data_IF_574346778641
#
_entry.id   IF_574346778641
#
_cell.length_a   1.000
_cell.length_b   1.000
_cell.length_c   1.000
_cell.angle_alpha   90.00
_cell.angle_beta   90.00
_cell.angle_gamma   90.00
#
_symmetry.space_group_name_H-M   'P 1'
#
loop_
_entity.id
_entity.type
_entity.pdbx_description
1 polymer ?
#
# COMPACT_ATOMS: atom_id res chain seq x y z
N UNK A 1 8.49 -17.54 -9.66
CA UNK A 1 9.72 -16.84 -9.35
C UNK A 1 9.05 -16.63 -7.72
N UNK A 2 9.79 -17.07 -6.88
CA UNK A 2 9.38 -16.90 -5.14
C UNK A 2 10.68 -16.26 -4.05
N UNK A 3 10.28 -15.23 -3.49
CA UNK A 3 11.35 -14.71 -2.41
C UNK A 3 10.89 -14.77 -1.12
N UNK A 4 11.35 -14.82 -0.09
CA UNK A 4 11.13 -15.04 1.15
C UNK A 4 12.08 -14.14 1.71
N UNK A 5 11.65 -12.92 2.47
CA UNK A 5 12.29 -12.11 3.48
C UNK A 5 11.53 -12.10 5.02
N UNK A 6 12.50 -11.64 5.79
CA UNK A 6 11.92 -11.28 6.95
C UNK A 6 12.49 -9.97 6.76
N UNK A 7 10.70 -9.36 7.42
CA UNK A 7 11.16 -8.06 7.44
C UNK A 7 10.88 -7.53 9.09
N UNK A 8 12.15 -6.80 9.44
CA UNK A 8 11.45 -5.85 10.66
C UNK A 8 11.36 -4.77 10.86
N UNK A 9 10.79 -4.65 11.38
CA UNK A 9 9.89 -3.19 12.23
C UNK A 9 10.12 -2.95 13.92
N UNK A 10 9.87 -1.50 13.70
CA UNK A 10 9.88 -1.27 15.37
C UNK A 10 9.13 -2.33 16.27
N UNK A 11 8.00 -2.44 15.90
CA UNK A 11 6.89 -3.72 16.62
C UNK A 11 7.43 -4.95 16.22
N UNK A 12 8.41 -5.66 15.68
CA UNK A 12 8.82 -6.54 15.67
C UNK A 12 8.90 -7.04 14.19
N UNK A 13 9.66 -8.61 14.05
CA UNK A 13 9.29 -9.08 12.75
C UNK A 13 8.16 -9.91 12.18
N UNK A 14 8.72 -9.47 11.16
CA UNK A 14 6.96 -10.52 9.99
C UNK A 14 7.64 -10.94 8.80
N UNK A 15 6.98 -12.11 8.27
CA UNK A 15 7.67 -12.78 7.02
C UNK A 15 6.81 -11.84 5.44
N UNK A 16 7.97 -11.19 4.65
CA UNK A 16 7.14 -11.06 3.66
C UNK A 16 7.84 -11.59 2.41
N UNK A 17 6.77 -12.17 1.84
CA UNK A 17 6.37 -12.93 0.79
C UNK A 17 6.48 -12.14 -0.66
N UNK A 18 7.66 -12.35 -1.58
CA UNK A 18 7.09 -12.13 -2.68
C UNK A 18 6.71 -12.86 -4.25
N UNK A 19 6.06 -12.90 -4.81
CA UNK A 19 5.87 -13.62 -5.76
C UNK A 19 5.54 -13.15 -7.22
N UNK A 20 6.69 -13.68 -8.27
CA UNK A 20 6.16 -12.93 -9.65
C UNK A 20 5.88 -14.63 -10.73
N UNK A 21 4.99 -14.18 -11.16
CA UNK A 21 4.19 -15.02 -12.29
C UNK A 21 4.20 -14.32 -13.32
N UNK A 22 4.45 -14.79 -14.39
CA UNK A 22 4.48 -14.19 -15.67
C UNK A 22 2.99 -14.96 -16.34
N UNK A 23 2.79 -13.60 -17.48
CA UNK A 23 1.27 -13.26 -17.68
C UNK A 23 1.32 -14.14 -19.20
N UNK A 24 -0.15 -14.32 -20.02
CA UNK A 24 0.25 -14.32 -21.04
C UNK A 24 0.63 -13.41 -21.99
N UNK A 25 0.28 -12.36 -22.00
CA UNK A 25 0.70 -11.14 -22.76
C UNK A 25 2.05 -10.38 -22.43
N UNK A 26 3.39 -11.19 -21.47
CA UNK A 26 4.37 -10.75 -21.86
C UNK A 26 4.88 -9.78 -20.64
N UNK A 27 3.37 -10.10 -19.63
CA UNK A 27 3.97 -9.22 -18.14
C UNK A 27 4.16 -10.06 -17.24
N UNK A 28 4.53 -9.43 -15.71
CA UNK A 28 4.54 -10.22 -14.71
C UNK A 28 3.90 -9.76 -13.97
N UNK A 29 3.19 -10.81 -13.14
CA UNK A 29 1.99 -10.62 -11.73
C UNK A 29 3.02 -10.44 -10.65
N UNK A 30 3.25 -9.26 -10.05
CA UNK A 30 4.26 -9.27 -8.39
C UNK A 30 3.11 -9.61 -7.61
N UNK A 31 2.72 -10.20 -6.91
CA UNK A 31 2.18 -10.60 -5.49
C UNK A 31 2.80 -10.45 -4.31
N UNK A 32 2.76 -9.75 -2.84
CA UNK A 32 3.06 -9.36 -1.91
C UNK A 32 2.40 -9.76 -0.96
N UNK A 33 2.89 -10.55 0.07
CA UNK A 33 1.88 -10.77 1.15
C UNK A 33 3.04 -10.46 2.15
N UNK A 34 2.85 -9.15 3.28
CA UNK A 34 3.34 -8.95 4.67
C UNK A 34 2.47 -9.64 5.44
N UNK A 35 3.35 -10.66 6.59
CA UNK A 35 2.04 -11.03 7.65
C UNK A 35 3.13 -10.30 9.10
N UNK A 36 2.35 -9.43 9.93
CA UNK A 36 2.73 -9.53 11.02
C UNK A 36 1.99 -9.40 12.20
N UNK A 37 2.28 -8.73 13.63
CA UNK A 37 1.69 -8.83 14.50
C UNK A 37 1.53 -7.71 14.67
N UNK A 38 0.02 -7.21 14.68
CA UNK A 38 -0.50 -5.51 15.07
C UNK A 38 -0.74 -5.77 16.62
N UNK A 39 -0.56 -4.30 16.91
CA UNK A 39 -1.12 -3.98 18.32
C UNK A 39 -2.46 -4.16 18.19
N UNK A 40 -3.57 -4.51 18.65
CA UNK A 40 -4.94 -4.57 18.67
C UNK A 40 -5.52 -3.39 18.93
N UNK A 41 -4.70 -2.60 19.60
CA UNK A 41 -5.93 -1.31 19.92
C UNK A 41 -5.15 -0.04 18.63
N UNK A 42 -4.23 -0.30 18.37
CA UNK A 42 -3.58 0.38 17.10
C UNK A 42 -4.54 0.12 15.61
N UNK A 43 -4.72 -1.13 15.75
CA UNK A 43 -5.16 -1.69 14.39
C UNK A 43 -6.53 -1.40 14.33
N UNK A 44 -7.66 -1.18 15.31
CA UNK A 44 -8.42 -0.88 15.49
C UNK A 44 -8.53 0.61 15.34
N UNK A 45 -7.79 1.09 15.75
CA UNK A 45 -7.60 3.06 15.47
C UNK A 45 -7.39 2.91 13.76
N UNK A 46 -6.41 2.38 13.22
CA UNK A 46 -6.30 2.73 11.87
C UNK A 46 -6.13 1.63 10.86
N UNK A 47 -7.06 0.69 11.34
CA UNK A 47 -7.53 -0.34 9.75
C UNK A 47 -6.13 -0.60 9.36
N UNK A 48 -6.33 -1.38 8.48
CA UNK A 48 -4.86 -1.58 7.37
C UNK A 48 -3.89 -0.78 6.34
N UNK A 49 -4.89 0.58 6.13
CA UNK A 49 -4.79 1.55 5.27
C UNK A 49 -3.32 2.51 5.69
N UNK A 50 -3.06 2.41 6.47
CA UNK A 50 -2.24 3.32 7.14
C UNK A 50 -0.44 2.43 6.93
N UNK A 51 -0.69 1.27 6.91
CA UNK A 51 0.84 0.50 6.85
C UNK A 51 0.54 -0.09 5.14
N UNK A 52 -0.72 -0.31 4.54
CA UNK A 52 -1.20 -0.66 3.17
C UNK A 52 -0.28 0.40 2.50
N UNK A 53 -0.99 1.71 2.53
CA UNK A 53 -0.71 3.03 1.48
C UNK A 53 0.75 3.08 1.50
N UNK A 54 1.47 2.77 2.58
CA UNK A 54 3.31 2.55 2.47
C UNK A 54 3.41 1.77 1.39
N UNK A 55 3.24 0.46 1.20
CA UNK A 55 3.23 -0.64 0.24
C UNK A 55 2.88 -0.58 -1.20
N UNK A 56 1.88 0.81 -1.09
CA UNK A 56 1.05 1.32 -2.75
C UNK A 56 2.51 2.33 -2.99
N UNK A 57 3.27 3.20 -2.32
CA UNK A 57 3.72 4.38 -2.68
C UNK A 57 5.27 3.48 -3.01
N UNK A 58 5.63 2.32 -2.35
CA UNK A 58 6.79 1.75 -2.14
C UNK A 58 6.62 0.93 -3.78
N UNK A 59 5.34 0.28 -3.69
CA UNK A 59 4.96 -0.35 -5.54
C UNK A 59 5.24 0.74 -6.88
N UNK A 60 4.49 1.73 -6.15
CA UNK A 60 4.74 2.81 -7.26
C UNK A 60 6.39 3.19 -7.61
N UNK A 61 6.92 3.60 -6.43
CA UNK A 61 8.31 3.54 -6.77
C UNK A 61 9.21 1.71 -7.65
N UNK A 62 8.78 1.23 -7.13
CA UNK A 62 9.22 -0.17 -8.33
C UNK A 62 8.34 -0.05 -9.62
N UNK A 63 7.08 0.42 -9.79
CA UNK A 63 6.66 0.45 -10.74
C UNK A 63 7.79 1.99 -12.02
N UNK A 64 7.93 2.87 -11.11
CA UNK A 64 8.40 4.11 -11.63
C UNK A 64 10.17 3.26 -12.36
N UNK A 65 11.03 2.67 -11.19
CA UNK A 65 11.89 2.12 -11.16
C UNK A 65 12.37 0.96 -12.70
N UNK A 66 11.52 0.50 -13.00
CA UNK A 66 11.26 -1.27 -14.07
C UNK A 66 10.92 -0.54 -15.04
N UNK A 67 10.12 0.79 -15.18
CA UNK A 67 9.09 1.45 -16.19
C UNK A 67 8.34 0.24 -16.56
N UNK A 68 7.70 0.08 -15.53
CA UNK A 68 6.49 -0.77 -15.39
C UNK A 68 5.01 -0.15 -16.00
N UNK A 69 3.84 -1.26 -15.83
CA UNK A 69 2.55 -0.14 -15.96
C UNK A 69 2.32 0.29 -16.97
N UNK A 70 3.75 -0.16 -18.52
CA UNK A 70 2.89 0.74 -19.33
C UNK A 70 1.87 0.56 -20.73
N UNK A 71 1.15 -0.91 -20.08
CA UNK A 71 0.34 -1.05 -20.56
C UNK A 71 -1.14 -0.64 -20.05
N UNK A 72 -1.12 -0.48 -19.19
CA UNK A 72 -1.90 0.39 -18.19
C UNK A 72 -2.58 1.97 -17.66
N UNK A 73 -1.26 2.49 -17.94
CA UNK A 73 -1.35 4.17 -17.85
C UNK A 73 -0.81 4.96 -19.24
N UNK A 74 -2.13 5.48 -19.62
CA UNK A 74 -1.98 6.48 -20.54
C UNK A 74 -0.90 7.90 -20.38
N UNK A 75 -0.25 7.92 -18.77
CA UNK A 75 0.53 8.87 -18.45
C UNK A 75 1.77 8.23 -17.48
N UNK A 76 2.96 8.97 -17.70
CA UNK A 76 4.15 8.30 -17.21
C UNK A 76 3.72 8.21 -15.57
N UNK A 77 4.35 7.14 -15.30
CA UNK A 77 4.20 6.85 -13.53
C UNK A 77 5.32 7.81 -12.91
N UNK A 78 4.58 8.07 -12.17
CA UNK A 78 5.15 9.40 -11.34
C UNK A 78 6.22 8.56 -10.04
N UNK A 79 7.57 9.20 -10.07
CA UNK A 79 8.62 8.53 -9.33
C UNK A 79 8.27 9.42 -7.72
N UNK A 80 7.97 8.97 -7.05
CA UNK A 80 7.56 8.98 -5.41
C UNK A 80 8.97 9.55 -5.00
N UNK A 81 9.45 10.34 -5.33
CA UNK A 81 10.76 11.05 -5.13
C UNK A 81 10.25 12.35 -3.81
N UNK A 82 11.29 12.85 -3.49
CA UNK A 82 10.78 14.11 -1.55
C UNK A 82 9.85 15.10 -2.37
N UNK A 83 9.96 15.87 -3.43
CA UNK A 83 8.97 16.48 -3.99
C UNK A 83 7.46 15.57 -4.20
N UNK A 84 7.97 15.18 -5.13
CA UNK A 84 6.22 14.44 -5.41
C UNK A 84 5.43 14.07 -4.21
N UNK A 85 6.13 13.36 -2.51
CA UNK A 85 5.95 12.93 -1.36
C UNK A 85 4.90 14.17 -0.78
N UNK A 86 5.34 15.59 -1.23
CA UNK A 86 4.89 16.90 -0.41
C UNK A 86 4.15 17.50 -1.15
N UNK A 87 3.67 17.01 -2.51
CA UNK A 87 2.67 17.28 -3.19
C UNK A 87 1.33 17.25 -3.74
N UNK A 88 1.39 17.82 -4.17
CA UNK A 88 -0.68 17.36 -4.75
C UNK A 88 -1.16 16.25 -5.04
N UNK A 89 -0.01 15.95 -5.67
CA UNK A 89 -0.49 14.52 -6.70
C UNK A 89 0.05 13.30 -5.65
N UNK A 90 0.73 13.05 -4.82
CA UNK A 90 0.66 11.69 -3.94
C UNK A 90 -0.19 12.21 -2.68
N UNK A 91 -1.19 13.42 -2.47
CA UNK A 91 -2.14 13.61 -1.27
C UNK A 91 -3.39 12.78 -2.08
N UNK A 92 -3.47 13.06 -3.42
CA UNK A 92 -4.78 12.85 -4.08
C UNK A 92 -4.39 11.06 -3.87
N UNK A 93 -3.07 10.43 -4.41
CA UNK A 93 -2.91 9.11 -4.03
C UNK A 93 -3.37 8.23 -3.02
N UNK A 94 -2.17 9.39 -2.28
CA UNK A 94 -2.81 8.29 -0.45
C UNK A 94 -4.33 8.36 -0.18
N UNK A 95 -5.16 9.40 -0.63
CA UNK A 95 -6.85 9.84 -0.34
C UNK A 95 -7.82 8.74 -1.07
N UNK A 96 -6.90 8.46 -2.36
CA UNK A 96 -7.30 7.31 -3.20
C UNK A 96 -7.24 6.01 -2.47
N UNK A 97 -6.35 5.53 -1.92
CA UNK A 97 -5.63 4.35 -1.43
C UNK A 97 -6.35 4.34 -0.40
N UNK A 98 -6.29 5.03 0.39
CA UNK A 98 -7.21 4.89 1.68
C UNK A 98 -8.86 4.35 1.76
N UNK A 99 -9.24 5.09 0.90
CA UNK A 99 -10.38 5.08 0.65
C UNK A 99 -10.91 3.51 0.29
N UNK A 100 -9.55 2.86 -0.73
CA UNK A 100 -9.78 1.94 -0.84
C UNK A 100 -9.20 0.46 -0.25
N UNK A 101 -8.43 0.52 0.54
CA UNK A 101 -8.01 -0.35 1.99
C UNK A 101 -8.81 -0.15 3.07
N UNK A 102 -9.68 1.27 3.15
CA UNK A 102 -10.86 0.92 4.00
C UNK A 102 -12.44 0.00 3.14
N UNK A 103 -12.55 0.07 1.86
CA UNK A 103 -13.75 -0.79 1.54
C UNK A 103 -12.81 -2.37 1.61
N UNK A 104 -11.72 -2.64 1.42
CA UNK A 104 -11.17 -4.08 1.54
C UNK A 104 -10.99 -4.19 3.18
N UNK A 105 -11.36 -3.72 3.89
CA UNK A 105 -11.65 -3.27 5.58
C UNK A 105 -13.19 -4.04 5.50
N UNK A 106 -14.26 -3.07 5.17
CA UNK A 106 -15.32 -3.64 5.06
C UNK A 106 -15.93 -4.87 4.61
N UNK A 107 -14.84 -5.55 3.31
CA UNK A 107 -15.56 -6.22 3.06
C UNK A 107 -14.71 -7.33 3.52
N UNK A 108 -13.75 -7.52 4.37
CA UNK A 108 -13.16 -8.53 5.32
C UNK A 108 -14.02 -8.43 6.84
N UNK A 109 -15.01 -7.89 7.12
CA UNK A 109 -16.24 -7.71 7.84
C UNK A 109 -15.82 -6.66 9.18
N UNK A 110 -14.59 -5.57 8.89
CA UNK A 110 -14.94 -4.73 9.66
C UNK A 110 -15.72 -3.32 9.62
N UNK A 111 -16.31 -3.23 10.65
CA UNK A 111 -17.64 -2.27 10.46
C UNK A 111 -17.54 -0.68 9.81
N UNK A 112 -18.22 -0.35 8.87
CA UNK A 112 -17.94 0.81 8.49
C UNK A 112 -17.43 1.76 8.87
N UNK A 113 -17.86 2.00 10.09
CA UNK A 113 -17.38 3.23 10.82
C UNK A 113 -16.21 3.41 11.74
N UNK A 114 -15.64 1.87 11.79
CA UNK A 114 -14.30 1.76 12.33
C UNK A 114 -13.22 1.93 11.14
N UNK A 115 -14.25 1.35 9.62
CA UNK A 115 -13.10 1.20 8.55
C UNK A 115 -13.16 2.87 8.01
N UNK A 116 -13.96 3.57 7.82
CA UNK A 116 -13.95 5.20 8.25
C UNK A 116 -13.14 5.96 8.41
N UNK A 117 -13.46 5.61 9.61
CA UNK A 117 -11.99 6.19 11.06
C UNK A 117 -10.89 5.59 10.39
N UNK A 118 -9.93 4.36 9.91
CA UNK A 118 -8.96 4.09 9.97
C UNK A 118 -8.86 4.78 8.51
N UNK A 119 -9.56 5.11 7.70
CA UNK A 119 -9.47 5.92 6.32
C UNK A 119 -8.83 7.47 6.81
N UNK A 120 -9.52 7.58 7.80
CA UNK A 120 -9.20 9.16 7.86
C UNK A 120 -7.74 9.24 8.60
N UNK A 121 -7.44 8.19 9.60
CA UNK A 121 -6.09 8.19 10.47
C UNK A 121 -4.80 7.94 9.66
N UNK A 122 -5.29 7.06 8.81
CA UNK A 122 -4.83 7.00 7.51
C UNK A 122 -4.11 7.87 6.19
N UNK A 123 -4.97 8.79 6.26
CA UNK A 123 -4.96 10.08 5.78
C UNK A 123 -4.04 11.13 6.43
N UNK A 124 -4.15 10.87 7.56
CA UNK A 124 -3.69 11.98 8.73
C UNK A 124 -2.47 11.51 8.80
N UNK A 125 -2.02 9.95 8.80
CA UNK A 125 -0.68 9.51 9.23
C UNK A 125 0.64 9.96 8.01
N UNK A 126 -0.02 9.77 6.92
CA UNK A 126 0.79 10.71 5.67
C UNK A 126 0.75 11.33 4.87
N UNK A 127 -0.23 12.47 5.37
CA UNK A 127 -0.09 13.43 4.64
C UNK A 127 0.12 14.82 6.38
N UNK A 128 -0.05 14.51 7.21
CA UNK A 128 0.16 15.40 8.47
C UNK A 128 -0.95 16.10 8.87
N UNK A 129 -2.24 15.97 7.95
CA UNK A 129 -3.13 16.83 8.46
C UNK A 129 -4.58 16.36 8.59
#
# INVERSE_FOLDING_TARGET
HRLGLTWQQPTGEGPLLLRLDPEDDGTTLLALRHTMLLDAADFARTGPGALAVGWEITLLALAAHTDGWHATCLAPVPVPNPEWLQGPQSARYVRAWAVRWAAEAIAAGIDETTARLGESETVRRHLGS
#
